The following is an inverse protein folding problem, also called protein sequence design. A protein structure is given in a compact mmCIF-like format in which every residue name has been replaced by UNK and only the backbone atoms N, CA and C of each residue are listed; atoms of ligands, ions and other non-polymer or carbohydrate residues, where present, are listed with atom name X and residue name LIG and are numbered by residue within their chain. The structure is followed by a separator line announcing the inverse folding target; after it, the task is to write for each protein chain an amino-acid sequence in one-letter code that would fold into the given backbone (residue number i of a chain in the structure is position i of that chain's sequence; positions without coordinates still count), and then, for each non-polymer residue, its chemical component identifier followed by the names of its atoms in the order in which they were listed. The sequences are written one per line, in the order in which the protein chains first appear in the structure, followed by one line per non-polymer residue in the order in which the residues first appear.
data_IF_692368901474
#
_entry.id   IF_692368901474
#
_cell.length_a   1.000
_cell.length_b   1.000
_cell.length_c   1.000
_cell.angle_alpha   90.00
_cell.angle_beta   90.00
_cell.angle_gamma   90.00
#
_symmetry.space_group_name_H-M   'P 1'
#
loop_
_entity.id
_entity.type
_entity.pdbx_description
1 polymer ?
#
# COMPACT_ATOMS: atom_id res chain seq x y z
N UNK A 1 -16.76 -10.33 10.27
CA UNK A 1 -16.27 -9.28 10.32
C UNK A 1 -17.34 -7.96 10.82
N UNK A 2 -16.75 -7.12 11.28
CA UNK A 2 -17.66 -5.94 12.01
C UNK A 2 -17.73 -4.88 10.94
N UNK A 3 -19.02 -3.74 11.00
CA UNK A 3 -18.64 -2.71 9.97
C UNK A 3 -17.63 -2.41 10.11
N UNK A 4 -16.87 -1.88 11.64
CA UNK A 4 -15.85 -0.84 11.65
C UNK A 4 -14.86 -1.17 10.83
N UNK A 5 -14.87 -2.65 10.71
CA UNK A 5 -13.12 -2.98 10.69
C UNK A 5 -13.21 -2.82 8.81
N UNK A 6 -14.34 -3.20 8.33
CA UNK A 6 -14.03 -3.51 6.49
C UNK A 6 -14.43 -1.52 6.21
N UNK A 7 -15.40 -0.95 7.11
CA UNK A 7 -14.58 0.79 6.95
C UNK A 7 -13.46 1.24 6.99
N UNK A 8 -12.86 0.64 8.01
CA UNK A 8 -11.42 1.15 8.39
C UNK A 8 -10.35 0.64 7.51
N UNK A 9 -10.40 -0.71 6.98
CA UNK A 9 -9.70 -0.90 6.06
C UNK A 9 -9.80 -0.84 4.33
N UNK A 10 -11.34 -0.30 4.20
CA UNK A 10 -11.57 0.53 2.64
C UNK A 10 -10.73 1.44 2.87
N UNK A 11 -10.95 2.29 3.74
CA UNK A 11 -10.63 4.09 4.00
C UNK A 11 -8.77 3.93 3.60
N UNK A 12 -8.47 3.37 4.31
CA UNK A 12 -6.97 3.39 4.56
C UNK A 12 -6.71 3.04 2.92
N UNK A 13 -7.18 1.52 2.20
CA UNK A 13 -6.88 1.55 0.95
C UNK A 13 -7.06 2.18 0.54
N UNK A 14 -8.14 3.03 -0.20
CA UNK A 14 -8.12 4.07 -1.20
C UNK A 14 -7.14 5.11 -0.94
N UNK A 15 -6.77 5.92 0.12
CA UNK A 15 -6.00 6.80 0.85
C UNK A 15 -4.44 6.08 0.05
N UNK A 16 -4.33 4.78 0.45
CA UNK A 16 -2.46 4.41 -0.53
C UNK A 16 -3.12 4.38 -1.88
N UNK A 17 -4.08 4.18 -2.56
CA UNK A 17 -4.11 4.18 -3.97
C UNK A 17 -4.32 5.25 -4.78
N UNK A 18 -4.90 6.63 -3.86
CA UNK A 18 -5.07 7.77 -4.17
C UNK A 18 -3.48 8.59 -4.58
N UNK A 19 -2.56 7.91 -3.93
CA UNK A 19 -0.94 8.19 -4.15
C UNK A 19 -0.10 7.93 -5.40
N UNK A 20 -1.15 6.53 -5.64
CA UNK A 20 0.14 6.07 -7.57
C UNK A 20 -0.50 7.07 -8.41
N UNK A 21 -1.42 7.67 -8.74
CA UNK A 21 -1.58 8.61 -9.79
C UNK A 21 -0.96 10.09 -9.59
N UNK A 22 -0.90 10.63 -8.12
CA UNK A 22 0.54 11.62 -7.80
C UNK A 22 1.90 11.24 -8.22
N UNK A 23 2.29 10.12 -8.12
CA UNK A 23 3.51 9.55 -8.48
C UNK A 23 3.44 9.63 -10.19
N UNK A 24 2.53 9.10 -10.98
CA UNK A 24 2.55 9.19 -12.22
C UNK A 24 2.45 10.66 -12.79
N UNK A 25 1.66 11.43 -12.31
CA UNK A 25 1.75 12.60 -12.75
C UNK A 25 2.94 13.53 -12.12
N UNK A 26 3.62 13.25 -11.54
CA UNK A 26 5.22 13.50 -10.53
C UNK A 26 6.45 12.96 -11.83
N UNK A 27 6.20 12.20 -12.62
CA UNK A 27 6.83 11.29 -13.59
C UNK A 27 6.74 11.48 -15.09
N UNK A 28 5.73 12.60 -15.59
CA UNK A 28 4.87 12.93 -16.62
C UNK A 28 5.62 14.70 -16.82
N UNK A 29 5.52 15.29 -15.48
CA UNK A 29 6.30 15.97 -15.12
C UNK A 29 7.85 16.55 -15.45
N UNK A 30 8.50 15.75 -14.82
CA UNK A 30 10.37 15.72 -15.10
C UNK A 30 10.57 14.95 -16.05
N UNK A 31 9.80 13.52 -16.43
CA UNK A 31 10.80 12.46 -17.54
C UNK A 31 9.79 13.11 -18.86
N UNK A 32 8.47 14.08 -18.99
CA UNK A 32 8.03 14.15 -19.78
C UNK A 32 7.04 13.21 -20.46
N UNK A 33 7.01 12.22 -20.35
CA UNK A 33 6.01 10.76 -20.35
C UNK A 33 5.30 10.44 -19.23
N UNK A 34 4.23 9.86 -19.37
CA UNK A 34 3.67 9.28 -18.24
C UNK A 34 3.78 7.96 -18.54
N UNK A 35 4.45 7.45 -17.21
CA UNK A 35 4.98 5.95 -16.87
C UNK A 35 4.26 5.08 -16.00
N UNK A 36 2.95 5.30 -16.36
CA UNK A 36 1.47 4.88 -15.09
C UNK A 36 1.69 3.47 -15.22
N UNK A 37 1.91 2.28 -16.72
CA UNK A 37 1.80 0.73 -16.53
C UNK A 37 3.01 0.46 -15.39
N UNK A 38 4.25 1.07 -15.44
CA UNK A 38 5.61 0.69 -15.13
C UNK A 38 5.58 0.80 -13.75
N UNK A 39 4.46 2.01 -12.97
CA UNK A 39 4.08 2.39 -11.46
C UNK A 39 3.41 1.24 -11.01
N UNK A 40 2.18 0.68 -12.20
CA UNK A 40 1.49 0.45 -11.57
C UNK A 40 1.27 -1.43 -11.66
N UNK A 41 2.38 -1.95 -12.57
CA UNK A 41 3.26 -3.18 -12.60
C UNK A 41 4.21 -3.21 -11.42
N UNK A 42 4.79 -2.15 -11.27
CA UNK A 42 5.87 -2.22 -9.80
C UNK A 42 4.72 -2.23 -8.54
N UNK A 43 3.80 -1.33 -8.05
CA UNK A 43 3.00 -1.64 -7.28
C UNK A 43 2.25 -3.20 -6.58
N UNK A 44 1.83 -3.47 -8.23
CA UNK A 44 1.40 -5.29 -8.43
C UNK A 44 2.35 -5.80 -7.59
N UNK A 45 3.48 -6.03 -8.69
CA UNK A 45 4.64 -7.07 -8.21
C UNK A 45 5.22 -6.76 -6.59
N UNK A 46 5.59 -5.52 -5.88
CA UNK A 46 5.66 -5.64 -4.67
C UNK A 46 4.41 -6.20 -3.48
N UNK A 47 3.32 -5.52 -3.90
CA UNK A 47 2.54 -6.43 -3.28
C UNK A 47 2.19 -8.55 -3.27
N UNK A 48 2.53 -8.55 -4.39
CA UNK A 48 1.91 -10.01 -4.45
C UNK A 48 3.37 -10.56 -3.95
N UNK A 49 4.58 -9.86 -3.81
CA UNK A 49 6.24 -10.48 -3.29
C UNK A 49 5.91 -10.18 -1.85
N UNK A 50 5.11 -9.04 -0.99
CA UNK A 50 5.13 -9.15 0.21
C UNK A 50 4.25 -10.16 0.70
N UNK A 51 2.66 -10.28 -0.33
CA UNK A 51 1.87 -10.93 0.26
C UNK A 51 2.74 -12.62 0.51
N UNK A 52 3.05 -13.46 -0.53
CA UNK A 52 3.53 -14.67 -0.53
C UNK A 52 4.73 -14.78 0.32
N UNK A 53 5.53 -13.51 1.06
CA UNK A 53 6.48 -13.42 2.17
C UNK A 53 5.75 -13.12 3.37
N UNK A 54 4.66 -12.59 3.53
CA UNK A 54 4.01 -12.53 4.76
C UNK A 54 3.53 -14.11 5.11
N UNK A 55 2.90 -14.71 3.74
CA UNK A 55 2.05 -15.65 4.51
C UNK A 55 3.19 -16.64 4.84
N UNK A 56 4.42 -16.91 4.05
CA UNK A 56 5.03 -18.03 4.55
C UNK A 56 5.79 -17.89 5.45
N UNK A 57 5.92 -16.62 6.25
CA UNK A 57 6.39 -16.09 7.66
C UNK A 57 5.26 -16.87 8.69
N UNK A 58 3.85 -16.03 8.79
CA UNK A 58 3.15 -17.03 9.15
C UNK A 58 2.63 -18.46 9.38
N UNK A 59 2.80 -18.89 8.19
CA UNK A 59 2.67 -20.20 7.91
C UNK A 59 3.79 -20.75 8.96
N UNK A 60 5.12 -20.60 8.36
CA UNK A 60 6.07 -21.28 9.35
C UNK A 60 6.35 -20.99 10.85
N UNK A 61 5.67 -19.68 11.21
CA UNK A 61 5.66 -19.35 12.66
C UNK A 61 4.54 -20.28 13.57
N UNK A 62 3.08 -20.68 12.51
CA UNK A 62 2.36 -21.68 12.77
C UNK A 62 2.62 -22.40 12.81
N UNK A 63 2.84 -23.36 12.18
CA UNK A 63 3.68 -25.17 12.13
C UNK A 63 5.00 -25.04 13.12
N UNK A 64 5.79 -23.93 13.63
CA UNK A 64 6.41 -23.95 14.43
C UNK A 64 5.86 -24.30 16.13
N UNK A 65 4.37 -24.22 15.88
CA UNK A 65 3.65 -23.88 16.90
C UNK A 65 3.13 -25.55 17.46
N UNK A 66 2.97 -26.45 16.42
CA UNK A 66 2.29 -27.31 16.29
C UNK A 66 1.28 -27.61 15.86
N UNK A 67 0.45 -26.31 15.26
CA UNK A 67 -0.91 -26.35 14.93
C UNK A 67 -0.93 -26.98 13.90
N UNK A 68 -2.35 -27.84 14.64
CA UNK A 68 -2.99 -29.09 13.68
C UNK A 68 -4.04 -28.36 13.10
N UNK A 69 -4.74 -28.34 11.86
CA UNK A 69 -6.17 -27.90 11.50
C UNK A 69 -6.74 -29.14 12.24
N UNK A 70 -6.56 -29.97 12.49
CA UNK A 70 -7.60 -31.21 12.93
C UNK A 70 -8.09 -31.48 14.20
N UNK A 71 -7.52 -30.63 15.33
CA UNK A 71 -7.35 -31.00 17.09
C UNK A 71 -7.59 -29.33 16.99
N UNK A 72 -8.01 -29.53 18.46
CA UNK A 72 -8.46 -28.36 19.09
C UNK A 72 -7.26 -27.39 19.53
N UNK A 73 -7.47 -26.08 19.38
CA UNK A 73 -6.02 -24.78 19.08
C UNK A 73 -6.04 -24.99 20.42
N UNK A 74 -4.73 -25.35 20.66
CA UNK A 74 -3.95 -24.73 21.83
C UNK A 74 -3.83 -23.48 22.10
N UNK A 75 -3.65 -23.39 23.56
CA UNK A 75 -3.31 -21.74 23.90
C UNK A 75 -2.27 -21.44 23.62
N UNK A 76 -1.73 -21.65 23.19
CA UNK A 76 -0.41 -21.21 22.91
C UNK A 76 -0.26 -20.68 21.16
N UNK A 77 -0.80 -21.29 20.33
CA UNK A 77 -1.18 -21.17 19.31
C UNK A 77 -2.29 -19.91 19.06
N UNK A 78 -3.24 -19.92 19.95
CA UNK A 78 -4.02 -18.51 20.09
C UNK A 78 -3.06 -17.75 20.43
N UNK A 79 -2.40 -17.47 21.44
CA UNK A 79 -1.56 -16.46 21.90
C UNK A 79 -0.66 -16.22 20.92
N UNK A 80 -0.12 -16.78 19.76
CA UNK A 80 0.72 -16.50 18.77
C UNK A 80 0.40 -15.83 17.88
N UNK A 81 -1.56 -16.31 17.24
CA UNK A 81 -1.89 -15.78 16.66
C UNK A 81 -2.52 -14.03 16.83
N UNK A 82 -2.73 -14.19 18.03
CA UNK A 82 -2.66 -12.67 18.87
C UNK A 82 -1.83 -11.92 18.87
N UNK A 83 -0.60 -12.38 19.15
CA UNK A 83 0.81 -11.67 18.70
C UNK A 83 0.70 -11.26 17.58
N UNK A 84 0.68 -12.10 16.44
CA UNK A 84 1.30 -11.90 14.95
C UNK A 84 -0.13 -10.02 14.55
N UNK A 85 -1.65 -10.85 15.19
CA UNK A 85 -2.55 -10.11 14.58
C UNK A 85 -2.05 -8.46 15.10
N UNK A 86 -1.05 -8.44 16.13
CA UNK A 86 -1.17 -6.96 17.26
C UNK A 86 0.08 -6.35 16.31
N UNK A 87 0.99 -7.05 16.30
CA UNK A 87 2.80 -6.83 16.12
C UNK A 87 2.55 -6.49 14.81
N UNK A 88 2.05 -7.39 13.48
CA UNK A 88 2.41 -7.04 12.20
C UNK A 88 1.50 -5.25 11.96
N UNK A 89 0.58 -5.25 12.66
CA UNK A 89 0.17 -4.21 12.34
C UNK A 89 0.68 -2.75 12.96
N UNK A 90 1.02 -2.77 13.83
CA UNK A 90 1.90 -2.01 14.70
C UNK A 90 3.20 -1.69 13.59
N UNK A 91 3.90 -2.85 13.58
CA UNK A 91 4.98 -3.05 12.79
C UNK A 91 4.97 -1.67 11.45
N UNK A 92 4.10 -2.55 10.66
CA UNK A 92 3.57 -1.50 9.53
C UNK A 92 3.17 0.10 10.01
N UNK A 93 2.09 0.10 10.03
CA UNK A 93 1.98 1.70 10.89
C UNK A 93 3.59 2.32 11.12
N UNK A 94 4.34 2.17 11.94
CA UNK A 94 5.87 2.63 12.12
C UNK A 94 6.07 2.81 10.78
N UNK A 95 6.67 1.82 10.21
CA UNK A 95 7.35 2.10 8.95
C UNK A 95 6.36 3.06 8.08
N UNK A 96 5.23 2.98 7.67
CA UNK A 96 4.84 3.91 6.85
C UNK A 96 4.70 5.56 7.83
N UNK A 97 5.02 5.39 9.12
CA UNK A 97 4.67 7.01 9.97
C UNK A 97 6.19 7.43 9.22
N UNK A 98 7.61 6.26 9.25
CA UNK A 98 8.63 6.43 8.32
C UNK A 98 8.60 7.16 7.32
N UNK A 99 8.20 6.30 6.24
CA UNK A 99 8.04 6.72 4.92
C UNK A 99 7.34 7.60 4.68
N UNK A 100 6.39 8.48 5.41
CA UNK A 100 5.80 9.63 5.14
C UNK A 100 6.43 10.72 5.98
N UNK A 101 7.36 10.58 6.30
CA UNK A 101 8.36 11.33 6.63
C UNK A 101 9.27 12.02 5.72
N UNK A 102 9.74 10.98 4.94
CA UNK A 102 10.43 11.48 3.49
C UNK A 102 9.49 11.87 2.83
N UNK A 103 8.41 11.50 2.74
CA UNK A 103 7.54 11.76 1.43
C UNK A 103 7.26 13.23 0.73
N UNK A 104 8.19 13.52 -0.09
CA UNK A 104 8.46 14.72 -0.68
C UNK A 104 6.91 15.38 -1.09
N UNK A 105 6.20 14.22 -1.69
CA UNK A 105 4.87 15.16 -2.47
C UNK A 105 3.94 15.76 -1.27
N UNK A 106 4.23 17.27 -1.05
CA UNK A 106 3.16 18.47 -0.12
C UNK A 106 1.92 18.01 -0.93
N UNK A 107 0.64 18.11 -0.31
CA UNK A 107 -0.91 18.53 -0.83
C UNK A 107 -0.40 19.25 -1.75
N UNK A 108 0.07 20.96 -1.70
CA UNK A 108 0.46 21.61 -2.03
C UNK A 108 1.61 21.73 -3.31
N UNK A 109 2.35 20.97 -3.67
CA UNK A 109 2.82 20.82 -5.00
C UNK A 109 2.16 19.65 -5.95
N UNK A 110 1.09 18.90 -5.42
CA UNK A 110 0.39 18.14 -6.09
C UNK A 110 -0.71 18.99 -7.10
N UNK A 111 -0.87 19.62 -6.18
CA UNK A 111 -1.98 20.65 -7.07
C UNK A 111 -1.82 21.78 -7.98
N UNK A 112 -0.07 21.76 -7.78
CA UNK A 112 0.38 22.62 -8.15
C UNK A 112 0.56 21.81 -9.86
N UNK A 113 1.30 20.83 -9.85
CA UNK A 113 1.55 19.23 -10.81
C UNK A 113 -0.16 19.20 -11.90
N UNK A 114 -0.79 18.86 -11.06
CA UNK A 114 -2.17 18.41 -11.75
C UNK A 114 -2.58 20.45 -12.91
N UNK A 115 -2.33 21.38 -12.45
CA UNK A 115 -2.81 22.50 -12.84
C UNK A 115 -1.87 22.47 -14.14
N UNK A 116 -0.45 22.52 -13.69
CA UNK A 116 0.45 22.55 -14.70
C UNK A 116 0.15 21.37 -16.52
N UNK A 117 -0.67 20.27 -15.58
CA UNK A 117 -0.51 19.29 -16.58
C UNK A 117 -1.73 19.22 -17.34
N UNK A 118 -3.14 20.19 -16.64
CA UNK A 118 -4.14 20.57 -17.38
C UNK A 118 -4.29 21.61 -18.32
N UNK A 119 -3.11 22.37 -18.12
CA UNK A 119 -2.43 23.68 -18.80
C UNK A 119 -1.90 23.07 -20.27
N UNK A 120 -1.12 21.75 -20.15
CA UNK A 120 -0.36 21.33 -21.03
C UNK A 120 -1.27 20.79 -22.35
N UNK A 121 -2.29 19.69 -21.65
CA UNK A 121 -3.02 19.13 -22.16
C UNK A 121 -4.07 20.23 -22.99
N UNK A 122 -4.76 21.01 -22.59
CA UNK A 122 -5.43 22.31 -22.91
C UNK A 122 -4.42 23.22 -24.15
N UNK A 123 -3.03 23.24 -24.38
CA UNK A 123 -2.45 23.69 -25.37
C UNK A 123 -2.28 22.46 -26.73
N UNK A 124 -2.38 21.67 -26.08
CA UNK A 124 -1.94 20.67 -26.85
C UNK A 124 -3.61 20.12 -28.12
N UNK A 125 -4.19 20.37 -26.95
CA UNK A 125 -5.82 20.34 -28.03
C UNK A 125 -6.10 21.54 -29.08
N UNK A 126 -5.45 22.35 -28.51
CA UNK A 126 -5.87 23.42 -29.56
C UNK A 126 -5.01 23.60 -31.06
N UNK A 127 -4.14 23.20 -30.71
CA UNK A 127 -2.95 22.54 -31.73
C UNK A 127 -2.81 21.62 -33.29
N UNK A 128 -4.00 20.53 -32.59
CA UNK A 128 -4.71 19.41 -33.46
C UNK A 128 -5.63 20.05 -33.92
#
# INVERSE_FOLDING_TARGET
MSLFTTTGLTFSNICCFAMIPDCTDYTELHFGCAQAGFINASSTFVRKFCGSFSTLIVGGLLAFTGYAANVSVSAKSIHMILAIKIAIPILTLLAILVLSCFYPITAGYAVKMSKVLKKKYSRENRRG
#
